data_IF_455970095229
#
_entry.id   IF_455970095229
#
_cell.length_a   1.000
_cell.length_b   1.000
_cell.length_c   1.000
_cell.angle_alpha   90.00
_cell.angle_beta   90.00
_cell.angle_gamma   90.00
#
_symmetry.space_group_name_H-M   'P 1'
#
loop_
_entity.id
_entity.type
_entity.pdbx_description
1 polymer ?
#
# COMPACT_ATOMS: atom_id res chain seq x y z
N UNK A 1 -1.76 -60.76 -2.03
CA UNK A 1 -1.02 -61.46 -2.05
C UNK A 1 0.25 -60.97 -1.56
N UNK A 2 1.09 -60.74 -0.57
CA UNK A 2 2.31 -61.29 -0.29
C UNK A 2 3.57 -60.93 -0.77
N UNK A 3 4.00 -59.91 -0.06
CA UNK A 3 5.02 -60.29 0.98
C UNK A 3 6.35 -59.76 0.33
N UNK A 4 7.33 -58.59 1.04
CA UNK A 4 8.26 -58.79 1.94
C UNK A 4 9.53 -58.96 1.23
N UNK A 5 10.55 -58.39 1.83
CA UNK A 5 11.16 -57.86 2.97
C UNK A 5 12.32 -57.34 3.13
N UNK A 6 12.90 -56.95 3.67
CA UNK A 6 14.22 -55.97 4.46
C UNK A 6 15.01 -57.49 4.51
N UNK A 7 16.24 -57.15 5.25
CA UNK A 7 17.30 -56.46 5.88
C UNK A 7 18.59 -56.31 5.96
N UNK A 8 19.47 -55.56 6.78
CA UNK A 8 20.50 -55.89 7.39
C UNK A 8 21.95 -55.18 6.48
N UNK A 9 22.50 -53.96 7.03
CA UNK A 9 23.60 -53.88 8.40
C UNK A 9 25.01 -54.39 7.97
N UNK A 10 25.88 -53.42 8.31
CA UNK A 10 27.32 -54.19 8.45
C UNK A 10 28.26 -52.06 8.71
N UNK A 11 28.33 -51.41 9.68
CA UNK A 11 28.94 -51.70 10.83
C UNK A 11 30.85 -51.32 10.44
N UNK A 12 31.39 -50.53 10.46
CA UNK A 12 32.74 -49.99 11.55
C UNK A 12 33.89 -49.59 10.86
N UNK A 13 34.66 -48.62 11.38
CA UNK A 13 35.81 -48.13 11.35
C UNK A 13 36.32 -46.56 11.51
N UNK A 14 37.18 -47.09 12.72
CA UNK A 14 37.49 -46.14 13.20
C UNK A 14 38.42 -45.46 13.15
N UNK A 15 39.22 -44.08 13.63
CA UNK A 15 40.42 -43.84 14.20
C UNK A 15 41.36 -42.77 12.93
N UNK A 16 42.05 -41.61 13.94
CA UNK A 16 42.70 -40.81 13.64
C UNK A 16 42.88 -39.40 13.81
N UNK A 17 42.92 -39.47 15.37
CA UNK A 17 43.14 -37.90 15.74
C UNK A 17 44.60 -37.39 15.78
N UNK A 18 44.93 -36.25 15.25
CA UNK A 18 46.01 -35.40 15.62
C UNK A 18 45.81 -33.89 15.90
N UNK A 19 46.71 -34.16 16.93
CA UNK A 19 46.28 -32.42 18.00
C UNK A 19 47.38 -31.66 16.93
N UNK A 20 47.58 -30.61 16.62
CA UNK A 20 48.21 -29.67 16.42
C UNK A 20 48.51 -28.23 17.45
N UNK A 21 49.56 -27.98 17.77
CA UNK A 21 49.98 -27.19 19.14
C UNK A 21 50.05 -26.07 19.04
N UNK A 22 49.04 -25.17 19.98
CA UNK A 22 49.11 -23.61 20.13
C UNK A 22 51.10 -23.16 20.22
N UNK A 23 51.37 -21.98 19.56
CA UNK A 23 52.30 -21.16 20.46
C UNK A 23 52.20 -19.83 20.47
N UNK A 24 52.58 -18.66 21.05
CA UNK A 24 51.73 -17.71 21.96
C UNK A 24 52.31 -16.20 21.43
N UNK A 25 51.30 -15.27 21.40
CA UNK A 25 51.51 -13.69 21.47
C UNK A 25 52.50 -13.34 22.18
N UNK A 26 52.95 -12.27 21.37
CA UNK A 26 54.46 -10.82 21.37
C UNK A 26 53.33 -10.02 21.67
N UNK A 27 53.33 -9.51 22.71
CA UNK A 27 52.80 -8.20 23.17
C UNK A 27 53.51 -6.74 22.61
N UNK A 28 53.83 -5.83 21.87
CA UNK A 28 54.17 -4.34 21.47
C UNK A 28 53.22 -3.58 22.02
N UNK A 29 53.84 -2.85 23.00
CA UNK A 29 53.28 -1.81 23.46
C UNK A 29 53.99 -0.57 22.32
N UNK A 30 52.86 0.27 22.16
CA UNK A 30 53.23 1.53 21.33
C UNK A 30 51.92 2.39 21.24
N UNK A 31 52.22 3.33 22.26
CA UNK A 31 51.31 4.51 22.45
C UNK A 31 51.70 5.73 21.81
N UNK A 32 50.16 6.13 20.67
CA UNK A 32 50.20 7.63 19.76
C UNK A 32 49.10 7.78 20.32
N UNK A 33 48.70 9.02 20.95
CA UNK A 33 47.95 9.72 20.95
C UNK A 33 47.53 10.78 19.32
N UNK A 34 46.56 9.94 18.52
CA UNK A 34 45.84 11.14 17.69
C UNK A 34 44.50 11.56 18.09
N UNK A 35 44.29 13.19 18.11
CA UNK A 35 42.86 12.94 18.45
C UNK A 35 42.45 13.81 17.46
N UNK A 36 41.53 12.93 16.78
CA UNK A 36 40.43 12.98 15.74
C UNK A 36 38.94 13.92 16.28
N UNK A 37 38.90 15.01 16.09
CA UNK A 37 37.84 15.91 16.14
C UNK A 37 37.17 15.44 14.74
N UNK A 38 35.54 15.20 14.79
CA UNK A 38 35.13 14.77 13.52
C UNK A 38 34.00 13.87 13.56
N UNK A 39 33.03 13.24 14.48
CA UNK A 39 31.62 13.28 13.76
C UNK A 39 30.81 13.19 15.27
N UNK A 40 30.86 14.99 15.33
CA UNK A 40 29.59 14.96 16.30
C UNK A 40 28.50 15.32 15.54
N UNK A 41 28.43 15.94 14.29
CA UNK A 41 27.10 17.04 13.44
C UNK A 41 26.14 16.29 12.88
N UNK A 42 26.44 14.63 12.41
CA UNK A 42 25.06 13.71 11.89
C UNK A 42 24.50 13.36 12.97
N UNK A 43 24.80 12.90 13.98
CA UNK A 43 23.84 11.97 15.36
C UNK A 43 23.61 13.16 15.47
N UNK A 44 23.63 14.43 16.32
CA UNK A 44 22.85 15.47 17.13
C UNK A 44 21.60 15.51 16.30
N UNK A 45 21.72 15.85 15.36
CA UNK A 45 20.93 16.44 14.21
C UNK A 45 19.28 15.59 13.88
N UNK A 46 19.78 14.23 13.92
CA UNK A 46 19.11 13.39 13.77
C UNK A 46 18.27 12.56 15.04
N UNK A 47 18.94 12.85 16.32
CA UNK A 47 18.31 13.04 17.63
C UNK A 47 17.24 13.91 17.89
N UNK A 48 17.77 15.18 17.38
CA UNK A 48 16.90 16.36 17.55
C UNK A 48 15.38 16.16 16.42
N UNK A 49 15.56 15.65 14.99
CA UNK A 49 15.08 15.57 14.39
C UNK A 49 13.65 14.28 14.95
N UNK A 50 14.55 13.44 15.94
CA UNK A 50 13.49 12.39 16.31
C UNK A 50 12.90 12.63 17.95
N UNK A 51 13.38 13.93 18.41
CA UNK A 51 12.66 14.57 19.46
C UNK A 51 11.46 15.62 19.05
N UNK A 52 11.49 16.26 17.94
CA UNK A 52 10.76 16.57 16.67
C UNK A 52 9.53 16.01 16.61
N UNK A 53 10.10 14.88 15.97
CA UNK A 53 9.03 14.00 15.31
C UNK A 53 7.83 13.03 16.48
N UNK A 54 8.69 12.83 17.83
CA UNK A 54 7.51 12.50 19.30
C UNK A 54 7.25 13.65 19.76
N UNK A 55 7.04 15.05 19.45
CA UNK A 55 6.48 15.97 20.19
C UNK A 55 4.98 16.19 19.30
N UNK A 56 4.42 15.36 19.66
CA UNK A 56 2.75 14.86 19.04
C UNK A 56 2.40 16.07 19.58
N UNK A 57 2.28 17.09 20.45
CA UNK A 57 1.62 18.34 21.25
C UNK A 57 1.95 19.45 20.30
N UNK A 58 3.07 19.74 20.00
CA UNK A 58 3.87 20.94 19.11
C UNK A 58 4.06 20.29 17.75
N UNK A 59 4.10 19.21 17.33
CA UNK A 59 3.98 19.16 15.71
C UNK A 59 2.89 19.42 15.26
N UNK A 60 3.27 20.15 14.14
CA UNK A 60 0.92 20.73 13.32
C UNK A 60 1.16 19.41 12.64
N UNK A 61 2.04 18.19 12.52
CA UNK A 61 1.88 16.69 11.75
C UNK A 61 1.00 16.03 12.66
N UNK A 62 0.79 16.49 13.92
CA UNK A 62 -0.40 15.73 14.87
C UNK A 62 -1.23 16.42 15.38
N UNK A 63 -1.30 17.70 14.48
CA UNK A 63 -2.24 18.64 15.29
C UNK A 63 -4.12 17.95 15.08
N UNK A 64 -4.73 17.36 15.60
CA UNK A 64 -6.60 16.47 15.92
C UNK A 64 -6.25 15.33 15.40
N UNK A 65 -5.24 14.83 16.07
CA UNK A 65 -4.37 13.35 16.06
C UNK A 65 -4.75 12.53 17.57
N UNK A 66 -5.54 12.03 18.12
CA UNK A 66 -5.79 11.82 19.62
C UNK A 66 -5.06 10.51 19.61
N UNK A 67 -4.31 10.20 20.47
CA UNK A 67 -3.85 9.09 20.79
C UNK A 67 -4.32 8.60 22.70
N UNK A 68 -4.21 7.07 22.66
CA UNK A 68 -4.97 6.45 24.13
C UNK A 68 -3.87 6.35 25.27
N UNK A 69 -2.55 6.47 24.54
CA UNK A 69 -1.34 6.06 24.67
C UNK A 69 -0.55 6.59 24.86
N UNK A 70 0.58 6.71 25.83
CA UNK A 70 2.04 7.79 26.35
C UNK A 70 2.87 7.53 25.27
N UNK A 71 4.11 7.68 24.88
CA UNK A 71 5.51 7.88 24.42
C UNK A 71 6.49 6.95 25.36
N UNK A 72 6.00 6.93 25.91
CA UNK A 72 6.67 6.02 27.15
C UNK A 72 6.17 4.50 26.66
N UNK A 73 4.75 4.41 26.66
CA UNK A 73 3.98 3.19 26.21
C UNK A 73 4.68 2.48 24.53
N UNK A 74 4.59 3.50 23.73
CA UNK A 74 5.74 3.15 22.19
C UNK A 74 7.14 2.70 22.54
N UNK A 75 7.48 3.60 23.36
CA UNK A 75 8.85 3.36 23.67
C UNK A 75 9.08 1.86 24.55
N UNK A 76 8.36 1.03 25.37
CA UNK A 76 8.63 0.23 26.09
C UNK A 76 7.98 -1.20 25.11
N UNK A 77 7.18 -0.90 24.01
CA UNK A 77 6.77 -1.60 22.64
C UNK A 77 7.64 -1.68 21.77
N UNK A 78 8.41 -0.79 21.38
CA UNK A 78 9.97 -0.78 20.61
C UNK A 78 10.68 -1.81 21.16
N UNK A 79 11.19 -2.47 19.93
CA UNK A 79 12.58 -3.82 20.41
C UNK A 79 13.82 -2.97 20.48
N UNK A 80 15.26 -3.47 21.12
CA UNK A 80 16.04 -2.90 21.32
C UNK A 80 16.75 -2.46 20.19
N UNK A 81 16.56 -2.73 18.92
CA UNK A 81 17.23 -2.33 18.02
C UNK A 81 16.19 -1.99 16.78
N UNK A 82 16.46 -0.63 16.80
CA UNK A 82 15.77 0.24 15.99
C UNK A 82 15.52 0.01 14.13
N UNK A 83 14.46 -0.65 13.54
CA UNK A 83 14.73 -0.99 12.35
C UNK A 83 14.06 0.43 11.86
N UNK A 84 15.05 0.66 10.75
CA UNK A 84 14.77 1.93 10.11
C UNK A 84 13.63 0.86 8.32
N UNK A 85 12.58 1.64 8.79
CA UNK A 85 11.53 1.65 6.82
C UNK A 85 11.62 2.88 6.57
N UNK A 86 12.39 2.75 5.56
CA UNK A 86 12.92 4.04 4.36
C UNK A 86 11.69 4.59 3.82
N UNK A 87 11.30 3.34 3.00
CA UNK A 87 10.51 3.96 1.58
C UNK A 87 9.25 4.47 2.32
N UNK A 88 8.79 3.05 3.68
CA UNK A 88 7.23 3.77 4.17
C UNK A 88 7.48 5.37 4.64
N UNK A 89 8.81 5.52 5.62
CA UNK A 89 8.72 6.89 5.92
C UNK A 89 8.57 8.09 4.73
N UNK A 90 9.82 7.72 3.70
CA UNK A 90 9.48 8.77 2.86
C UNK A 90 8.44 8.53 2.15
N UNK A 91 7.44 7.64 1.86
CA UNK A 91 6.22 7.99 1.33
C UNK A 91 5.04 8.45 2.05
N UNK A 92 5.37 8.05 3.03
CA UNK A 92 4.30 8.89 4.72
C UNK A 92 4.55 9.98 4.70
N UNK A 93 5.76 10.76 4.29
CA UNK A 93 6.27 11.77 4.28
C UNK A 93 5.96 13.13 2.97
N UNK A 94 6.12 12.55 1.66
CA UNK A 94 5.52 12.89 0.51
C UNK A 94 3.97 12.80 0.79
N UNK A 95 3.55 11.58 1.33
CA UNK A 95 2.26 11.62 0.69
C UNK A 95 1.47 12.82 1.85
N UNK A 96 1.83 12.99 2.78
CA UNK A 96 1.64 14.05 3.59
C UNK A 96 1.84 15.49 3.05
N UNK A 97 2.76 15.47 2.43
CA UNK A 97 2.73 17.09 2.14
C UNK A 97 2.52 17.74 0.52
N UNK A 98 2.07 16.35 -0.16
CA UNK A 98 1.09 16.38 -1.56
C UNK A 98 0.04 16.67 -1.23
N UNK A 99 -0.80 15.92 0.12
CA UNK A 99 -2.16 16.32 0.15
C UNK A 99 -2.07 17.86 0.83
N UNK A 100 -1.17 18.37 1.36
CA UNK A 100 -1.09 19.67 1.82
C UNK A 100 -1.34 20.50 0.86
N UNK A 101 0.11 20.05 -0.57
CA UNK A 101 0.09 20.97 -1.47
C UNK A 101 -0.52 20.98 -2.45
N UNK A 102 -1.04 20.13 -3.17
CA UNK A 102 -1.98 19.90 -4.39
C UNK A 102 -3.50 20.07 -4.00
N UNK A 103 -4.74 20.60 -5.13
CA UNK A 103 -5.70 20.59 -4.72
C UNK A 103 -6.19 19.47 -4.53
N UNK A 104 -6.14 18.21 -5.02
CA UNK A 104 -6.34 16.56 -5.07
C UNK A 104 -5.31 16.07 -5.47
N UNK A 105 -5.15 14.84 -4.81
CA UNK A 105 -4.46 13.63 -5.30
C UNK A 105 -5.53 12.37 -6.25
N UNK A 106 -5.22 12.12 -7.27
CA UNK A 106 -5.31 11.18 -8.07
C UNK A 106 -4.63 10.22 -8.37
N UNK A 107 -5.02 8.71 -7.65
CA UNK A 107 -4.47 7.66 -7.40
C UNK A 107 -4.93 6.32 -8.27
N UNK A 108 -4.65 5.69 -9.11
CA UNK A 108 -5.28 4.11 -9.50
C UNK A 108 -4.98 3.03 -9.15
N UNK A 109 -5.96 1.84 -8.79
CA UNK A 109 -5.33 0.72 -8.21
C UNK A 109 -4.55 0.12 -9.72
N UNK A 110 -3.19 -0.14 -8.62
CA UNK A 110 -2.16 -1.13 -9.38
C UNK A 110 -2.88 -2.62 -8.93
N UNK A 111 -2.29 -3.52 -9.44
CA UNK A 111 -2.53 -5.34 -9.68
C UNK A 111 -0.93 -5.58 -9.64
N UNK A 112 0.10 -5.04 -10.49
CA UNK A 112 1.25 -5.27 -10.81
C UNK A 112 2.70 -4.31 -10.60
N UNK A 113 3.47 -5.08 -10.45
CA UNK A 113 4.56 -3.99 -10.41
C UNK A 113 4.99 -2.90 -11.52
N UNK A 114 4.75 -3.86 -12.71
CA UNK A 114 4.94 -3.15 -14.22
C UNK A 114 3.72 -1.76 -14.43
N UNK A 115 2.47 -2.17 -14.21
CA UNK A 115 1.26 -1.36 -13.83
C UNK A 115 1.63 0.30 -13.20
N UNK A 116 2.33 -0.14 -12.00
CA UNK A 116 2.66 0.71 -11.52
C UNK A 116 4.25 1.50 -11.73
N UNK A 117 5.10 0.84 -11.92
CA UNK A 117 6.00 2.36 -13.03
C UNK A 117 5.02 2.78 -13.81
N UNK A 118 4.20 2.02 -14.79
CA UNK A 118 3.72 2.64 -15.78
C UNK A 118 2.80 4.01 -15.48
N UNK A 119 1.99 4.11 -14.23
CA UNK A 119 1.47 4.75 -13.65
C UNK A 119 2.54 6.15 -13.28
N UNK A 120 3.63 5.71 -12.64
CA UNK A 120 4.37 6.48 -12.27
C UNK A 120 5.02 7.36 -13.27
N UNK A 121 5.37 6.74 -14.19
CA UNK A 121 5.78 7.28 -16.07
C UNK A 121 5.07 7.80 -16.47
N UNK A 122 3.81 7.63 -16.42
CA UNK A 122 2.48 8.37 -16.75
C UNK A 122 2.61 9.85 -15.86
N UNK A 123 3.28 9.80 -14.79
CA UNK A 123 2.90 11.40 -13.93
C UNK A 123 2.40 11.46 -12.77
N UNK A 124 1.78 9.86 -12.42
CA UNK A 124 0.59 9.84 -11.11
C UNK A 124 1.51 10.18 -10.11
N UNK A 125 1.01 10.92 -9.13
CA UNK A 125 1.96 11.45 -7.74
C UNK A 125 1.41 10.09 -6.40
N UNK A 126 0.37 9.20 -7.01
CA UNK A 126 0.38 8.26 -5.99
C UNK A 126 0.26 7.22 -6.70
N UNK A 127 -0.10 5.77 -5.82
CA UNK A 127 -0.26 4.54 -5.99
C UNK A 127 -1.58 4.14 -4.91
N UNK A 128 -2.66 3.62 -5.82
CA UNK A 128 -3.35 3.08 -4.84
C UNK A 128 -3.11 1.93 -4.85
N UNK A 129 -3.32 0.71 -3.92
CA UNK A 129 -3.27 -1.07 -3.68
C UNK A 129 -4.82 -1.03 -3.26
N UNK A 130 -5.32 -1.47 -4.11
CA UNK A 130 -6.74 -2.32 -3.52
C UNK A 130 -6.92 -3.90 -3.25
N UNK A 131 -7.09 -4.13 -2.14
CA UNK A 131 -7.79 -5.55 -1.72
C UNK A 131 -8.38 -6.26 -2.36
N UNK A 132 -9.46 -5.48 -2.95
CA UNK A 132 -10.37 -6.45 -4.22
C UNK A 132 -9.16 -7.12 -5.19
N UNK A 133 -8.78 -6.18 -5.67
CA UNK A 133 -7.81 -6.42 -6.80
C UNK A 133 -6.13 -7.68 -6.51
N UNK A 134 -6.28 -8.05 -5.41
CA UNK A 134 -5.47 -8.57 -4.36
C UNK A 134 -6.34 -10.13 -4.14
N UNK A 135 -7.62 -9.67 -3.61
CA UNK A 135 -8.64 -10.56 -3.72
C UNK A 135 -8.69 -11.70 -5.24
N UNK A 136 -8.50 -10.95 -6.39
CA UNK A 136 -9.17 -11.52 -7.50
C UNK A 136 -8.06 -11.97 -8.03
N UNK A 137 -6.31 -11.44 -8.07
CA UNK A 137 -5.60 -11.96 -8.87
C UNK A 137 -4.17 -11.91 -8.22
N UNK A 138 -3.84 -11.39 -7.27
CA UNK A 138 -2.69 -11.08 -6.78
C UNK A 138 -2.46 -11.74 -5.03
N UNK A 139 -3.60 -12.52 -4.81
CA UNK A 139 -3.06 -13.07 -3.01
C UNK A 139 -2.31 -14.51 -2.91
N UNK A 140 -1.53 -14.69 -1.81
CA UNK A 140 -0.88 -15.67 -1.42
C UNK A 140 -1.26 -16.72 -1.29
N UNK A 141 -2.78 -17.10 -1.33
CA UNK A 141 -2.90 -18.26 -1.80
C UNK A 141 -3.22 -18.81 -2.48
N UNK A 142 -3.00 -17.89 -4.18
CA UNK A 142 -3.10 -18.28 -5.50
C UNK A 142 -4.17 -18.57 -5.88
N UNK A 143 -5.65 -17.94 -5.72
CA UNK A 143 -7.22 -18.77 -5.85
C UNK A 143 -7.09 -17.14 -6.36
N UNK A 144 -8.21 -17.68 -7.02
CA UNK A 144 -9.01 -15.98 -7.18
C UNK A 144 -10.97 -16.00 -6.28
N UNK A 145 -10.41 -15.11 -5.69
CA UNK A 145 -11.49 -14.49 -4.59
C UNK A 145 -12.38 -13.21 -4.74
N UNK A 146 -13.51 -13.32 -4.49
CA UNK A 146 -14.25 -12.30 -4.21
C UNK A 146 -13.48 -11.55 -2.90
N UNK A 147 -14.42 -9.99 -3.23
CA UNK A 147 -13.44 -9.24 -2.15
C UNK A 147 -14.27 -9.62 -0.66
N UNK A 148 -13.89 -10.22 -0.02
CA UNK A 148 -14.26 -11.04 0.97
C UNK A 148 -13.42 -11.31 2.10
N UNK A 149 -12.25 -10.52 2.47
CA UNK A 149 -11.04 -11.24 3.24
C UNK A 149 -11.05 -12.83 3.36
N UNK A 150 -10.76 -13.78 2.26
CA UNK A 150 -10.65 -14.91 2.32
C UNK A 150 -9.31 -15.54 1.82
N UNK A 151 -8.97 -14.41 1.67
CA UNK A 151 -7.27 -14.75 1.72
C UNK A 151 -6.44 -14.20 2.59
N UNK A 152 -4.82 -14.57 2.73
CA UNK A 152 -4.17 -14.13 3.67
C UNK A 152 -3.71 -12.95 4.23
N UNK A 153 -4.25 -12.70 5.12
CA UNK A 153 -3.79 -10.89 5.74
C UNK A 153 -2.28 -10.57 4.75
N UNK A 154 -1.25 -11.74 4.90
CA UNK A 154 0.05 -10.90 4.20
C UNK A 154 -0.12 -10.76 3.14
N UNK A 155 -1.04 -10.90 2.13
CA UNK A 155 -1.35 -10.85 0.61
C UNK A 155 -0.88 -9.25 0.01
N UNK A 156 -1.74 -8.49 0.48
CA UNK A 156 -1.40 -7.08 0.54
C UNK A 156 -0.09 -6.54 0.99
N UNK A 157 0.44 -6.42 2.01
CA UNK A 157 1.81 -6.37 2.38
C UNK A 157 2.85 -7.09 1.38
N UNK A 158 2.73 -8.32 0.76
CA UNK A 158 3.46 -8.96 -0.56
C UNK A 158 3.35 -7.91 -1.53
N UNK A 159 1.90 -7.57 -2.16
CA UNK A 159 2.02 -7.06 -3.39
C UNK A 159 2.70 -5.52 -3.05
N UNK A 160 2.96 -4.77 -2.29
CA UNK A 160 3.30 -3.45 -1.97
C UNK A 160 4.67 -3.77 -2.20
N UNK A 161 5.06 -4.55 -1.40
CA UNK A 161 6.68 -5.04 -1.56
C UNK A 161 6.96 -5.09 -2.93
N UNK A 162 6.39 -5.97 -3.87
CA UNK A 162 6.58 -5.92 -4.83
C UNK A 162 6.96 -5.11 -5.74
N UNK A 163 5.44 -3.98 -6.04
CA UNK A 163 5.22 -2.72 -6.66
C UNK A 163 6.84 -1.96 -6.11
N UNK A 164 6.99 -1.44 -4.44
CA UNK A 164 8.66 -1.22 -4.32
C UNK A 164 9.96 -1.24 -5.32
N UNK A 165 10.04 -2.76 -5.08
CA UNK A 165 10.95 -3.92 -5.85
C UNK A 165 10.97 -3.29 -7.29
N UNK A 166 10.09 -3.36 -7.38
CA UNK A 166 9.83 -3.09 -9.20
C UNK A 166 10.25 -1.44 -9.58
N UNK A 167 9.78 -0.68 -8.51
CA UNK A 167 10.25 1.26 -8.42
C UNK A 167 11.65 1.10 -8.54
N UNK A 168 12.04 0.63 -7.21
CA UNK A 168 13.31 0.60 -6.85
C UNK A 168 14.22 -0.32 -7.73
N UNK A 169 13.80 -0.90 -8.98
CA UNK A 169 14.69 -1.67 -10.32
C UNK A 169 14.67 -0.55 -11.18
N UNK A 170 13.70 0.57 -11.43
CA UNK A 170 13.63 1.40 -12.22
C UNK A 170 14.34 2.46 -11.83
N UNK A 171 14.82 2.97 -10.92
CA UNK A 171 15.41 3.70 -9.97
C UNK A 171 17.08 3.07 -10.17
N UNK A 172 16.82 2.20 -10.15
CA UNK A 172 18.85 1.51 -10.43
C UNK A 172 19.04 1.47 -11.75
N UNK A 173 18.14 1.57 -12.71
CA UNK A 173 17.86 1.21 -14.15
C UNK A 173 18.49 3.28 -14.83
N UNK A 174 17.43 4.02 -13.98
CA UNK A 174 17.76 5.10 -14.38
C UNK A 174 19.15 5.68 -13.92
N UNK A 175 19.09 5.48 -12.65
CA UNK A 175 20.57 6.41 -12.29
C UNK A 175 21.89 5.47 -12.96
N UNK A 176 22.02 4.13 -13.11
CA UNK A 176 22.28 3.83 -14.09
C UNK A 176 23.06 4.60 -15.72
N UNK A 177 21.82 4.94 -16.01
CA UNK A 177 21.81 5.32 -17.04
C UNK A 177 22.35 7.68 -17.15
N UNK A 178 22.02 7.86 -16.36
CA UNK A 178 21.93 9.32 -15.84
C UNK A 178 20.94 9.91 -15.55
N UNK A 179 19.72 8.98 -15.97
CA UNK A 179 18.60 9.87 -15.88
C UNK A 179 18.28 9.94 -14.47
N UNK A 180 17.40 11.03 -13.79
CA UNK A 180 17.29 11.35 -12.76
C UNK A 180 16.02 12.29 -12.76
N UNK A 181 15.28 12.15 -13.85
CA UNK A 181 13.70 13.01 -13.96
C UNK A 181 12.53 12.76 -13.30
N UNK A 182 12.68 11.20 -12.60
CA UNK A 182 11.41 10.98 -12.44
C UNK A 182 11.47 10.28 -11.21
N UNK A 183 10.85 10.89 -10.07
CA UNK A 183 10.95 10.19 -8.79
C UNK A 183 10.03 8.99 -8.17
N UNK A 184 10.43 8.14 -8.86
CA UNK A 184 9.93 6.61 -8.93
C UNK A 184 9.47 6.21 -7.21
N UNK A 185 9.99 6.38 -6.41
CA UNK A 185 8.85 6.55 -4.99
C UNK A 185 7.83 7.37 -4.73
N UNK A 186 6.45 6.99 -5.74
CA UNK A 186 5.50 7.47 -5.25
C UNK A 186 4.81 6.80 -3.67
N UNK A 187 4.20 7.70 -3.01
CA UNK A 187 3.60 6.88 -2.07
C UNK A 187 2.54 6.09 -2.48
N UNK A 188 2.77 4.97 -1.69
CA UNK A 188 1.89 3.55 -1.73
C UNK A 188 0.53 4.00 -0.80
N UNK A 189 -0.91 4.01 -0.54
CA UNK A 189 -2.11 3.79 0.59
C UNK A 189 -2.40 2.34 -0.03
N UNK A 190 -2.42 1.82 0.69
CA UNK A 190 -2.61 0.35 0.95
C UNK A 190 -4.10 0.02 1.48
N UNK A 191 -4.88 -0.96 1.08
CA UNK A 191 -6.19 -1.48 1.49
C UNK A 191 -5.84 -2.65 3.09
N UNK A 192 -6.36 -2.11 3.96
CA UNK A 192 -5.78 -3.27 5.15
C UNK A 192 -7.31 -3.98 5.38
N UNK A 193 -8.08 -3.64 4.62
CA UNK A 193 -9.51 -4.71 4.90
C UNK A 193 -10.52 -4.01 6.28
N UNK A 194 -10.72 -4.87 6.67
CA UNK A 194 -11.17 -4.73 8.19
C UNK A 194 -10.07 -5.47 9.62
N UNK A 195 -8.84 -5.20 8.45
CA UNK A 195 -8.10 -5.81 9.62
C UNK A 195 -8.14 -7.37 9.68
N UNK A 196 -8.34 -8.18 9.31
CA UNK A 196 -8.16 -9.39 9.75
C UNK A 196 -8.56 -10.01 10.39
N UNK A 197 -9.42 -9.19 12.00
CA UNK A 197 -9.59 -9.77 12.98
C UNK A 197 -9.61 -8.71 13.52
N UNK A 198 -9.14 -8.79 15.15
CA UNK A 198 -9.48 -7.76 16.19
C UNK A 198 -8.31 -6.72 15.99
N UNK A 199 -7.95 -5.69 17.31
CA UNK A 199 -6.87 -4.66 17.41
C UNK A 199 -5.43 -5.60 17.00
N UNK A 200 -5.22 -6.56 17.54
CA UNK A 200 -3.77 -6.97 17.62
C UNK A 200 -3.37 -7.78 16.31
N UNK A 201 -4.62 -8.07 15.78
CA UNK A 201 -4.32 -8.36 14.24
C UNK A 201 -4.16 -7.53 13.56
N UNK A 202 -4.78 -6.30 13.61
CA UNK A 202 -4.50 -4.69 13.28
C UNK A 202 -3.29 -4.59 13.21
N UNK A 203 -2.66 -4.41 14.22
CA UNK A 203 -1.52 -3.91 14.72
C UNK A 203 -0.28 -5.00 14.11
N UNK A 204 -0.02 -6.18 14.04
CA UNK A 204 0.52 -6.80 13.36
C UNK A 204 0.61 -6.36 11.74
N UNK A 205 -0.27 -6.50 11.10
CA UNK A 205 -1.10 -6.32 9.71
C UNK A 205 0.37 -4.96 9.60
N UNK A 206 -0.26 -4.03 10.16
CA UNK A 206 -0.07 -2.37 9.78
C UNK A 206 1.32 -2.35 9.61
N UNK A 207 2.59 -3.18 10.89
CA UNK A 207 3.40 -3.53 11.15
C UNK A 207 4.08 -4.05 9.49
N UNK A 208 3.49 -5.08 9.00
CA UNK A 208 3.65 -5.98 7.66
C UNK A 208 3.86 -4.73 6.70
N UNK A 209 2.41 -3.91 6.81
CA UNK A 209 2.23 -2.50 5.22
C UNK A 209 3.82 -2.16 5.24
N UNK A 210 4.15 -1.43 6.74
CA UNK A 210 4.90 -0.44 7.12
C UNK A 210 6.49 -1.61 6.13
N UNK A 211 6.71 -2.27 6.94
CA UNK A 211 7.70 -3.23 6.64
C UNK A 211 7.70 -3.06 4.86
N UNK A 212 6.44 -3.25 4.37
CA UNK A 212 6.74 -3.39 3.24
C UNK A 212 6.79 -2.07 2.11
N UNK A 213 6.81 -1.06 3.13
CA UNK A 213 7.12 0.30 2.65
C UNK A 213 5.83 1.31 2.08
N UNK A 214 4.94 0.75 2.46
CA UNK A 214 3.26 1.51 2.57
C UNK A 214 3.40 2.68 3.02
N UNK A 215 3.06 4.32 2.58
CA UNK A 215 2.64 5.06 3.10
C UNK A 215 1.50 5.66 3.98
N UNK A 216 0.65 4.79 3.62
CA UNK A 216 -0.72 5.47 4.27
C UNK A 216 -1.62 3.67 3.84
N UNK A 217 -2.60 3.37 5.07
CA UNK A 217 -3.20 2.55 5.10
C UNK A 217 -4.71 2.64 5.25
N UNK A 218 -5.90 1.99 4.66
CA UNK A 218 -7.02 2.01 5.04
C UNK A 218 -7.33 1.25 6.01
N UNK A 219 -8.86 1.46 6.68
CA UNK A 219 -9.35 0.21 7.75
C UNK A 219 -10.59 0.82 7.44
N UNK A 220 -11.48 -0.31 7.20
CA UNK A 220 -13.14 -0.19 7.03
C UNK A 220 -13.64 -0.79 8.45
N UNK A 221 -14.50 -0.09 8.84
CA UNK A 221 -15.33 -0.83 10.07
C UNK A 221 -16.46 -2.13 9.80
N UNK A 222 -16.23 -2.97 8.67
CA UNK A 222 -16.93 -3.92 8.98
C UNK A 222 -16.33 -5.32 9.70
N UNK A 223 -17.29 -6.17 9.87
CA UNK A 223 -16.90 -7.25 11.01
C UNK A 223 -15.91 -8.21 9.54
N UNK A 224 -14.83 -8.00 10.26
CA UNK A 224 -13.85 -9.01 9.46
C UNK A 224 -14.35 -10.49 8.80
N UNK A 225 -14.77 -11.36 9.48
CA UNK A 225 -15.55 -12.61 9.68
C UNK A 225 -16.76 -12.18 8.53
N UNK A 226 -17.58 -11.53 8.34
CA UNK A 226 -18.25 -11.07 7.33
C UNK A 226 -18.32 -9.76 6.17
N UNK A 227 -17.12 -9.47 6.16
CA UNK A 227 -16.61 -8.49 5.27
C UNK A 227 -16.91 -8.57 3.82
N UNK A 228 -17.66 -7.65 3.34
CA UNK A 228 -18.16 -7.55 1.72
C UNK A 228 -17.34 -6.35 1.22
N UNK A 229 -17.30 -6.54 -0.20
CA UNK A 229 -16.59 -5.46 -0.90
C UNK A 229 -18.21 -4.34 -0.61
N UNK A 230 -17.63 -3.34 -0.57
CA UNK A 230 -18.45 -1.79 -0.41
C UNK A 230 -19.80 -1.54 -1.12
N UNK A 231 -19.42 -2.23 -2.10
CA UNK A 231 -20.82 -1.98 -3.09
C UNK A 231 -22.12 -3.38 -2.84
N UNK A 232 -21.81 -4.51 -2.50
CA UNK A 232 -22.33 -5.46 -1.90
C UNK A 232 -23.27 -5.27 -1.00
N UNK A 233 -24.91 -6.08 -0.72
CA UNK A 233 -25.31 -6.45 0.60
C UNK A 233 -24.47 -7.49 1.37
N UNK A 234 -25.42 -7.22 2.65
CA UNK A 234 -25.35 -7.79 4.02
C UNK A 234 -23.66 -7.87 4.59
N UNK A 235 -23.13 -6.40 4.54
CA UNK A 235 -22.62 -5.82 5.10
C UNK A 235 -22.82 -5.77 6.85
N UNK A 236 -21.74 -6.04 7.92
CA UNK A 236 -22.20 -6.35 9.17
C UNK A 236 -20.92 -5.02 9.72
N UNK A 237 -21.57 -4.34 9.95
CA UNK A 237 -20.53 -3.44 10.94
C UNK A 237 -19.89 -3.58 12.20
N UNK A 238 -19.08 -3.12 12.57
CA UNK A 238 -18.46 -3.53 14.31
C UNK A 238 -18.78 -2.28 14.65
N UNK A 239 -19.14 -2.26 16.22
CA UNK A 239 -19.23 -1.30 16.81
C UNK A 239 -18.69 -0.15 16.71
N UNK A 240 -18.69 1.17 16.40
CA UNK A 240 -17.79 2.47 16.53
C UNK A 240 -16.81 2.31 17.53
N UNK A 241 -16.66 1.93 18.78
CA UNK A 241 -15.48 2.21 19.31
C UNK A 241 -14.82 0.92 19.06
N UNK A 242 -15.20 -0.03 18.57
CA UNK A 242 -14.72 -1.05 18.04
C UNK A 242 -13.47 -1.07 16.81
N UNK A 243 -14.30 -0.06 15.85
CA UNK A 243 -13.19 0.40 15.27
C UNK A 243 -12.62 1.58 15.20
N UNK A 244 -12.53 2.67 16.64
CA UNK A 244 -11.82 3.49 16.75
C UNK A 244 -10.56 2.25 17.25
N UNK A 245 -10.92 1.19 18.16
CA UNK A 245 -9.83 0.24 18.51
C UNK A 245 -8.78 -0.01 17.31
N UNK A 246 -9.56 -0.27 16.15
CA UNK A 246 -8.56 -0.70 14.77
C UNK A 246 -7.61 0.57 14.81
N UNK A 247 -8.71 1.85 14.52
CA UNK A 247 -7.36 3.28 14.22
C UNK A 247 -6.41 3.31 15.47
N UNK A 248 -6.94 3.03 16.69
CA UNK A 248 -5.29 3.24 17.16
C UNK A 248 -4.86 2.36 17.66
N UNK A 249 -5.06 1.07 17.22
CA UNK A 249 -3.71 -0.09 16.95
C UNK A 249 -3.40 0.18 15.90
N UNK A 250 -3.39 0.62 14.52
CA UNK A 250 -2.99 0.54 13.28
C UNK A 250 -1.87 2.31 13.64
N UNK A 251 -2.65 3.24 14.42
CA UNK A 251 -1.68 4.63 14.62
C UNK A 251 -0.31 3.53 15.99
N UNK A 252 -0.82 3.03 16.62
CA UNK A 252 -0.08 2.87 17.80
C UNK A 252 1.58 1.81 16.84
N UNK A 253 0.76 0.98 16.07
CA UNK A 253 2.13 -0.01 15.29
C UNK A 253 2.53 0.63 13.94
N UNK A 254 1.99 2.22 13.74
CA UNK A 254 2.93 3.39 13.11
C UNK A 254 3.97 3.63 14.12
N UNK A 255 3.21 4.25 15.27
CA UNK A 255 4.43 5.19 16.15
C UNK A 255 5.50 4.03 16.63
N UNK A 256 5.36 2.70 16.81
CA UNK A 256 6.35 1.77 17.17
C UNK A 256 7.29 1.84 16.38
N UNK A 257 6.38 1.58 14.84
CA UNK A 257 7.59 1.57 13.96
C UNK A 257 8.23 2.66 13.59
N UNK A 258 7.89 3.55 14.09
CA UNK A 258 8.52 4.92 14.13
C UNK A 258 8.45 5.44 12.49
N UNK A 259 7.35 5.43 12.19
CA UNK A 259 7.18 6.29 10.59
C UNK A 259 5.89 6.90 11.00
N UNK A 260 5.28 7.96 10.13
CA UNK A 260 4.57 8.81 9.82
C UNK A 260 3.20 7.96 9.22
N UNK A 261 3.24 7.30 9.14
CA UNK A 261 1.81 6.27 8.31
C UNK A 261 1.05 7.15 8.23
N UNK A 262 -0.01 7.70 7.44
CA UNK A 262 -1.16 8.02 7.08
C UNK A 262 -2.43 6.83 7.80
N UNK A 263 -3.37 7.13 8.65
CA UNK A 263 -4.73 6.38 9.03
C UNK A 263 -5.13 7.28 7.83
N UNK A 264 -6.64 6.06 7.19
CA UNK A 264 -7.34 6.56 6.54
C UNK A 264 -8.95 5.89 7.35
N UNK A 265 -9.73 6.29 7.75
CA UNK A 265 -10.87 5.64 8.23
C UNK A 265 -11.87 5.23 7.42
N UNK A 266 -12.15 4.61 7.01
CA UNK A 266 -13.40 4.44 6.13
C UNK A 266 -14.83 3.49 6.86
N UNK A 267 -16.18 4.03 6.64
CA UNK A 267 -17.26 3.97 7.20
C UNK A 267 -17.95 3.38 5.58
N UNK A 268 -18.38 2.05 5.74
CA UNK A 268 -19.52 1.39 5.45
C UNK A 268 -20.76 1.56 5.91
N UNK A 269 -21.24 2.32 6.69
CA UNK A 269 -22.49 2.59 7.37
C UNK A 269 -23.52 3.28 6.08
N UNK A 270 -22.91 3.89 4.98
CA UNK A 270 -24.14 4.73 4.24
C UNK A 270 -24.92 3.44 3.54
N UNK A 271 -24.71 2.17 3.74
CA UNK A 271 -25.18 1.16 2.84
C UNK A 271 -25.25 -0.22 4.11
N UNK A 272 -24.37 -0.48 5.22
CA UNK A 272 -24.36 -1.61 5.96
C UNK A 272 -26.08 -1.58 6.84
N UNK A 273 -26.37 -2.25 7.09
CA UNK A 273 -27.66 -2.38 7.69
C UNK A 273 -27.67 -3.51 8.74
N UNK A 274 -26.54 -3.94 9.43
CA UNK A 274 -26.19 -4.70 10.09
C UNK A 274 -25.37 -4.14 10.99
N UNK A 275 -25.29 -4.82 12.54
CA UNK A 275 -24.07 -4.59 13.32
C UNK A 275 -24.13 -5.31 13.97
N UNK A 276 -23.16 -5.99 14.83
CA UNK A 276 -22.67 -6.68 15.71
C UNK A 276 -23.18 -7.18 17.19
N UNK A 277 -23.55 -5.97 17.60
CA UNK A 277 -23.61 -5.72 18.78
C UNK A 277 -24.47 -4.31 19.37
N UNK A 278 -24.99 -3.95 20.48
CA UNK A 278 -26.25 -2.96 20.63
C UNK A 278 -25.73 -2.23 21.44
N UNK A 279 -24.27 -3.13 21.90
CA UNK A 279 -23.73 -1.86 23.30
C UNK A 279 -22.77 -0.87 23.22
N UNK A 280 -22.69 -0.55 21.87
CA UNK A 280 -21.95 1.19 21.83
C UNK A 280 -22.83 2.16 21.80
N UNK A 281 -23.11 3.24 22.62
CA UNK A 281 -24.35 4.19 22.92
C UNK A 281 -24.18 5.01 21.85
N UNK A 282 -23.32 5.50 20.88
CA UNK A 282 -23.08 6.20 19.47
C UNK A 282 -23.74 5.57 18.30
N UNK A 283 -24.03 3.89 18.52
CA UNK A 283 -24.58 3.23 17.26
C UNK A 283 -26.02 3.63 18.06
N UNK A 284 -26.31 3.52 18.92
CA UNK A 284 -28.03 3.28 19.59
C UNK A 284 -29.49 3.72 19.02
N UNK A 285 -28.61 4.99 18.38
CA UNK A 285 -30.12 5.83 17.48
C UNK A 285 -30.58 5.34 16.21
N UNK A 286 -29.24 4.24 15.63
CA UNK A 286 -29.71 4.13 14.33
C UNK A 286 -30.18 2.44 14.63
N UNK A 287 -30.38 1.52 15.76
CA UNK A 287 -30.96 0.30 15.89
C UNK A 287 -32.36 0.74 15.59
N UNK A 288 -32.86 -0.64 15.00
CA UNK A 288 -34.60 -0.47 14.63
C UNK A 288 -34.93 -1.72 15.39
N UNK A 289 -34.38 -2.17 16.79
CA UNK A 289 -34.49 -3.16 17.59
C UNK A 289 -34.99 -4.57 17.10
N UNK A 290 -34.98 -4.92 15.48
CA UNK A 290 -34.57 -6.32 15.25
C UNK A 290 -33.68 -6.75 15.22
N UNK A 291 -33.28 -8.02 15.10
CA UNK A 291 -31.91 -8.87 14.97
C UNK A 291 -32.25 -10.21 13.29
N UNK A 292 -30.91 -10.55 13.12
CA UNK A 292 -31.30 -11.62 12.19
C UNK A 292 -30.80 -13.05 12.95
N UNK A 293 -31.04 -13.80 11.87
CA UNK A 293 -30.55 -15.47 12.56
C UNK A 293 -29.35 -15.55 13.28
N UNK A 294 -28.49 -14.81 12.43
CA UNK A 294 -26.99 -15.23 13.37
C UNK A 294 -27.17 -14.12 14.47
N UNK A 295 -28.22 -13.21 14.89
CA UNK A 295 -27.61 -12.55 15.98
C UNK A 295 -27.48 -11.37 16.09
N UNK A 296 -27.18 -10.66 14.54
CA UNK A 296 -26.72 -8.89 14.57
C UNK A 296 -28.16 -8.40 14.41
N UNK A 297 -27.49 -7.08 15.02
CA UNK A 297 -28.74 -6.33 15.42
C UNK A 297 -29.04 -5.91 14.10
N UNK A 298 -30.20 -5.27 13.51
CA UNK A 298 -30.32 -4.18 12.32
C UNK A 298 -30.22 -2.72 12.45
N UNK A 299 -30.02 -2.34 11.54
CA UNK A 299 -29.25 -0.53 11.80
C UNK A 299 -30.09 0.27 10.69
N UNK A 300 -30.38 1.09 10.58
CA UNK A 300 -30.79 2.20 9.63
C UNK A 300 -29.86 2.56 9.20
N UNK A 301 -29.42 2.00 7.98
CA UNK A 301 -28.03 2.52 6.74
C UNK A 301 -28.48 4.21 6.25
N UNK A 302 -27.22 4.57 5.82
CA UNK A 302 -27.49 5.81 5.65
C UNK A 302 -26.68 7.03 5.54
N UNK A 303 -26.28 8.31 4.84
CA UNK A 303 -25.74 9.28 5.20
C UNK A 303 -25.37 9.87 6.59
N UNK A 304 -26.64 9.61 7.30
CA UNK A 304 -26.38 10.20 9.09
C UNK A 304 -26.04 8.73 9.54
N UNK A 305 -25.72 7.94 9.83
CA UNK A 305 -25.30 6.86 10.57
C UNK A 305 -23.53 7.17 9.70
N UNK A 306 -23.36 6.79 8.67
CA UNK A 306 -21.98 7.73 8.16
C UNK A 306 -21.06 8.67 8.86
N UNK A 307 -22.04 10.01 8.44
CA UNK A 307 -21.39 10.68 9.27
C UNK A 307 -21.39 10.76 10.88
N UNK A 308 -22.60 10.02 11.72
CA UNK A 308 -22.15 9.64 13.06
C UNK A 308 -20.73 9.05 13.10
N UNK A 309 -20.56 8.42 12.48
CA UNK A 309 -19.26 7.15 12.30
C UNK A 309 -18.10 8.05 12.08
N UNK A 310 -17.83 8.92 11.16
CA UNK A 310 -16.73 9.90 10.55
C UNK A 310 -16.63 10.55 11.37
N UNK A 311 -17.46 11.16 12.37
CA UNK A 311 -17.15 12.35 13.43
C UNK A 311 -16.47 11.73 14.77
N UNK A 312 -16.66 10.27 14.70
CA UNK A 312 -16.07 9.73 15.93
C UNK A 312 -14.70 9.25 15.51
N UNK A 313 -14.65 8.85 14.32
CA UNK A 313 -13.66 8.28 13.71
C UNK A 313 -12.09 9.72 13.44
N UNK A 314 -12.50 10.85 13.40
CA UNK A 314 -12.07 12.21 13.02
C UNK A 314 -10.51 12.28 13.61
N UNK A 315 -10.78 12.17 14.97
CA UNK A 315 -9.74 12.32 15.96
C UNK A 315 -8.64 11.17 15.87
N UNK A 316 -8.73 10.09 15.00
CA UNK A 316 -8.24 8.79 15.14
C UNK A 316 -7.53 8.36 14.08
N UNK A 317 -7.77 9.33 12.72
CA UNK A 317 -7.55 9.09 11.56
C UNK A 317 -7.17 10.35 10.74
N UNK A 318 -5.97 10.30 9.77
CA UNK A 318 -5.37 11.44 9.23
C UNK A 318 -6.85 11.96 7.96
N UNK A 319 -7.39 10.98 7.14
CA UNK A 319 -8.33 11.08 6.44
C UNK A 319 -9.78 10.39 6.95
N UNK A 320 -10.46 10.62 6.52
CA UNK A 320 -12.38 10.34 6.80
C UNK A 320 -12.72 10.07 5.16
N UNK A 321 -12.93 8.64 4.82
CA UNK A 321 -13.78 8.01 3.83
C UNK A 321 -14.96 7.25 4.19
N UNK A 322 -15.93 8.02 3.77
CA UNK A 322 -17.18 7.11 3.32
C UNK A 322 -17.51 6.96 2.49
N UNK A 323 -17.61 5.48 2.57
CA UNK A 323 -17.66 4.44 0.99
C UNK A 323 -19.29 5.11 0.81
N UNK A 324 -19.66 5.08 -0.82
CA UNK A 324 -21.20 5.32 -1.71
C UNK A 324 -21.28 4.39 -2.24
N UNK A 325 -22.48 4.85 -2.63
CA UNK A 325 -22.87 3.35 -3.74
C UNK A 325 -23.29 4.08 -5.59
N UNK A 326 -22.92 5.12 -5.16
CA UNK A 326 -22.91 6.05 -6.68
C UNK A 326 -22.13 7.49 -7.06
N UNK A 327 -21.32 8.08 -7.77
CA UNK A 327 -21.44 9.40 -7.95
C UNK A 327 -22.18 10.73 -7.67
N UNK A 328 -22.60 11.05 -6.11
CA UNK A 328 -23.24 11.99 -5.86
C UNK A 328 -22.63 13.10 -5.34
N UNK A 329 -22.30 14.30 -5.80
CA UNK A 329 -21.44 15.29 -5.20
C UNK A 329 -22.64 16.18 -3.82
N UNK A 330 -23.49 16.16 -4.02
CA UNK A 330 -23.95 16.52 -3.28
C UNK A 330 -24.37 15.35 -1.52
N UNK A 331 -24.26 14.22 -1.79
CA UNK A 331 -24.32 13.82 -0.82
C UNK A 331 -22.66 13.78 -0.30
N UNK A 332 -21.76 13.77 -0.67
CA UNK A 332 -20.16 14.28 -0.71
C UNK A 332 -19.68 15.57 -0.30
N UNK A 333 -20.67 16.53 -0.52
CA UNK A 333 -20.82 17.67 0.18
C UNK A 333 -21.45 17.75 1.42
N UNK A 334 -22.70 17.30 2.00
CA UNK A 334 -22.98 16.89 3.27
C UNK A 334 -22.03 16.05 4.16
N UNK A 335 -21.50 14.98 4.07
CA UNK A 335 -20.94 14.40 4.58
C UNK A 335 -19.29 15.08 4.97
N UNK A 336 -19.14 16.10 3.95
CA UNK A 336 -17.85 16.64 4.05
C UNK A 336 -18.14 17.97 4.55
N UNK A 337 -19.44 18.50 4.85
CA UNK A 337 -19.91 19.99 5.47
C UNK A 337 -19.88 19.58 7.01
N UNK A 338 -20.39 18.41 7.28
CA UNK A 338 -20.47 17.39 8.76
C UNK A 338 -19.23 17.28 9.35
N UNK A 339 -18.54 16.58 8.81
CA UNK A 339 -17.02 16.87 9.25
C UNK A 339 -16.17 18.03 9.81
N UNK A 340 -16.37 18.66 8.70
CA UNK A 340 -15.65 20.46 8.51
C UNK A 340 -15.93 21.35 9.47
N UNK A 341 -17.66 20.83 9.78
CA UNK A 341 -17.79 21.66 10.95
C UNK A 341 -17.19 21.47 12.55
N UNK A 342 -17.44 20.48 12.91
CA UNK A 342 -16.44 20.16 14.19
C UNK A 342 -15.12 19.73 14.22
N UNK A 343 -14.39 19.38 12.88
CA UNK A 343 -13.14 19.36 12.23
C UNK A 343 -12.52 20.13 11.27
N UNK A 344 -12.57 21.54 11.44
CA UNK A 344 -12.29 22.16 10.37
C UNK A 344 -10.63 21.60 9.94
N UNK A 345 -10.87 21.72 8.24
CA UNK A 345 -9.51 20.98 7.37
C UNK A 345 -9.37 19.34 7.94
N UNK A 346 -10.00 18.81 8.07
CA UNK A 346 -10.06 17.34 8.06
C UNK A 346 -9.99 17.01 6.66
N UNK A 347 -8.93 16.15 6.19
CA UNK A 347 -8.71 15.60 4.87
C UNK A 347 -9.50 14.57 4.88
N UNK A 348 -10.17 14.27 3.44
CA UNK A 348 -11.20 13.54 3.41
C UNK A 348 -11.00 12.75 1.96
N UNK A 349 -10.59 11.60 1.90
CA UNK A 349 -10.83 10.80 0.82
C UNK A 349 -12.07 10.41 -0.14
N UNK A 350 -12.24 9.96 -1.07
CA UNK A 350 -13.03 9.13 -2.26
C UNK A 350 -12.69 8.18 -2.93
N UNK A 351 -13.35 7.15 -3.16
CA UNK A 351 -13.14 5.98 -4.11
C UNK A 351 -14.49 6.32 -5.69
N UNK A 352 -13.57 6.86 -6.59
CA UNK A 352 -14.40 6.72 -7.71
C UNK A 352 -14.40 5.39 -8.41
N UNK A 353 -15.49 5.20 -7.78
CA UNK A 353 -15.57 3.59 -7.97
C UNK A 353 -15.93 2.79 -9.47
N UNK A 354 -15.51 1.88 -10.26
CA UNK A 354 -15.36 1.49 -11.29
C UNK A 354 -16.46 0.64 -11.13
N UNK A 355 -17.77 -0.08 -10.21
CA UNK A 355 -19.30 -0.28 -9.73
C UNK A 355 -19.60 0.79 -9.90
N UNK A 356 -19.68 2.26 -9.97
CA UNK A 356 -20.64 3.32 -10.79
C UNK A 356 -20.89 2.81 -12.34
N UNK A 357 -21.78 3.13 -12.60
CA UNK A 357 -21.72 3.28 -13.83
C UNK A 357 -21.89 4.89 -14.33
N UNK A 358 -20.60 5.52 -14.39
CA UNK A 358 -20.98 6.76 -14.36
C UNK A 358 -21.76 7.71 -15.44
N UNK A 359 -21.58 6.91 -16.84
CA UNK A 359 -22.18 7.70 -17.92
C UNK A 359 -23.78 7.89 -17.78
N UNK A 360 -24.40 6.13 -17.06
CA UNK A 360 -25.57 6.42 -16.68
C UNK A 360 -26.14 7.15 -15.48
N UNK A 361 -25.27 7.75 -14.73
CA UNK A 361 -25.49 8.51 -13.68
C UNK A 361 -25.46 10.40 -13.88
N UNK A 362 -24.49 10.54 -14.81
CA UNK A 362 -23.51 12.06 -14.83
C UNK A 362 -23.48 11.96 -16.29
N UNK A 363 -24.10 13.39 -16.56
CA UNK A 363 -23.25 14.24 -17.78
C UNK A 363 -21.73 13.94 -18.24
N UNK A 364 -21.19 14.15 -19.26
CA UNK A 364 -19.90 14.19 -19.50
C UNK A 364 -19.44 15.17 -19.04
N UNK A 365 -19.48 16.34 -18.97
CA UNK A 365 -19.19 17.66 -18.36
C UNK A 365 -19.93 17.65 -17.01
N UNK A 366 -20.54 17.21 -16.37
CA UNK A 366 -20.64 16.69 -15.07
C UNK A 366 -19.13 15.73 -14.30
N UNK A 367 -18.76 14.59 -15.01
CA UNK A 367 -17.78 13.97 -15.08
C UNK A 367 -16.95 14.84 -14.99
N UNK A 368 -16.18 15.13 -16.31
CA UNK A 368 -15.32 16.12 -16.55
C UNK A 368 -15.22 17.42 -15.26
N UNK A 369 -15.52 17.56 -14.37
CA UNK A 369 -15.43 18.65 -13.13
C UNK A 369 -15.49 17.23 -11.75
N UNK A 370 -15.42 16.67 -11.87
CA UNK A 370 -16.19 15.50 -11.10
C UNK A 370 -14.90 15.72 -9.29
N UNK A 371 -14.15 15.02 -9.83
CA UNK A 371 -12.36 15.29 -9.28
C UNK A 371 -12.62 16.09 -8.68
N UNK A 372 -12.48 17.62 -9.21
CA UNK A 372 -12.32 18.90 -8.54
C UNK A 372 -12.86 19.34 -7.92
N UNK A 373 -14.38 19.28 -8.12
CA UNK A 373 -15.66 19.63 -7.35
C UNK A 373 -15.31 19.16 -5.80
N UNK A 374 -14.90 17.56 -6.22
CA UNK A 374 -14.46 17.24 -4.79
C UNK A 374 -13.25 17.69 -3.81
N UNK A 375 -12.44 18.13 -4.61
CA UNK A 375 -11.14 18.50 -4.06
C UNK A 375 -11.49 19.94 -3.08
N UNK A 376 -12.11 20.75 -4.21
CA UNK A 376 -12.58 21.67 -3.13
C UNK A 376 -13.76 21.40 -1.82
N UNK A 377 -14.18 20.51 -1.92
CA UNK A 377 -15.13 20.07 -0.41
C UNK A 377 -14.05 19.27 0.34
N UNK A 378 -12.51 19.50 -0.12
CA UNK A 378 -11.47 18.91 1.13
C UNK A 378 -11.18 17.14 0.72
N UNK A 379 -12.00 16.71 0.01
CA UNK A 379 -11.61 15.22 -0.85
C UNK A 379 -10.33 15.31 -1.51
N UNK A 380 -8.80 15.33 -0.89
CA UNK A 380 -7.37 15.49 -1.17
C UNK A 380 -6.87 14.35 -1.56
N UNK A 381 -7.51 12.67 -1.55
CA UNK A 381 -7.27 11.71 -1.96
C UNK A 381 -8.30 10.89 -2.82
N UNK A 382 -8.14 11.04 -3.81
CA UNK A 382 -9.39 10.22 -4.71
C UNK A 382 -8.25 9.23 -5.65
N UNK A 383 -9.15 7.92 -5.99
CA UNK A 383 -9.15 6.79 -6.09
C UNK A 383 -9.67 6.17 -7.23
N UNK A 384 -9.49 5.29 -8.09
CA UNK A 384 -10.34 4.35 -8.99
C UNK A 384 -9.49 2.88 -8.60
N UNK A 385 -10.78 2.31 -7.44
CA UNK A 385 -10.31 1.05 -6.61
C UNK A 385 -9.28 -0.25 -7.99
N UNK A 386 -10.30 -0.44 -8.33
CA UNK A 386 -9.80 -1.69 -9.82
C UNK A 386 -8.84 -1.20 -11.03
N UNK A 387 -8.90 0.16 -11.26
CA UNK A 387 -8.39 0.39 -12.35
C UNK A 387 -7.39 -0.55 -13.15
N UNK A 388 -6.33 -0.75 -12.41
CA UNK A 388 -5.70 -1.75 -12.76
C UNK A 388 -6.27 -3.50 -13.89
N UNK A 389 -7.28 -3.82 -12.47
CA UNK A 389 -7.92 -4.81 -13.22
C UNK A 389 -8.28 -4.73 -14.36
N UNK A 390 -9.50 -3.54 -14.45
CA UNK A 390 -10.17 -3.13 -15.72
C UNK A 390 -9.26 -3.06 -17.23
N UNK A 391 -8.22 -2.51 -16.66
CA UNK A 391 -7.20 -2.00 -17.70
C UNK A 391 -6.50 -3.50 -18.25
N UNK A 392 -6.05 -4.35 -17.42
CA UNK A 392 -5.21 -5.37 -17.97
C UNK A 392 -6.27 -6.22 -18.63
N UNK A 393 -7.45 -6.36 -18.40
CA UNK A 393 -8.42 -7.59 -18.47
C UNK A 393 -9.32 -7.13 -19.89
N UNK A 394 -9.84 -5.70 -19.88
CA UNK A 394 -9.98 -5.63 -20.94
C UNK A 394 -9.26 -5.20 -22.60
N UNK A 395 -8.07 -5.07 -22.24
CA UNK A 395 -6.33 -4.87 -22.99
C UNK A 395 -6.47 -6.23 -23.86
N UNK A 396 -6.56 -7.47 -22.82
CA UNK A 396 -6.16 -8.96 -23.18
C UNK A 396 -7.48 -9.47 -23.63
N UNK A 397 -8.59 -8.70 -23.38
CA UNK A 397 -9.50 -9.76 -24.34
C UNK A 397 -9.43 -8.92 -25.58
N UNK A 398 -9.20 -7.29 -26.04
CA UNK A 398 -9.54 -7.00 -27.14
C UNK A 398 -8.49 -7.92 -28.12
N UNK A 399 -7.28 -7.81 -27.29
CA UNK A 399 -6.12 -8.77 -28.20
C UNK A 399 -6.46 -10.01 -28.13
N UNK A 400 -6.59 -11.10 -27.31
CA UNK A 400 -6.66 -12.34 -27.79
C UNK A 400 -8.17 -12.70 -28.95
N UNK A 401 -9.47 -11.55 -29.00
CA UNK A 401 -10.55 -11.62 -29.67
C UNK A 401 -9.52 -11.56 -31.19
N UNK A 402 -9.36 -10.19 -31.36
CA UNK A 402 -8.15 -9.89 -32.75
C UNK A 402 -7.58 -10.92 -33.30
N UNK A 403 -6.13 -11.07 -31.70
CA UNK A 403 -5.64 -11.98 -33.03
C UNK A 403 -5.86 -13.67 -33.14
N UNK A 404 -7.43 -14.01 -32.30
CA UNK A 404 -7.75 -15.49 -32.97
C UNK A 404 -8.05 -15.34 -34.74
N UNK A 405 -8.75 -14.15 -34.45
CA UNK A 405 -9.10 -13.73 -36.36
C UNK A 405 -8.32 -13.40 -37.35
N UNK A 406 -7.33 -12.62 -36.86
CA UNK A 406 -6.11 -12.19 -37.81
C UNK A 406 -4.91 -12.13 -37.39
N UNK A 407 -4.62 -12.91 -36.61
CA UNK A 407 -3.00 -13.08 -36.14
C UNK A 407 -2.47 -12.08 -35.80
N UNK A 408 -0.88 -12.42 -36.82
CA UNK A 408 -0.20 -11.44 -36.19
C UNK A 408 -0.41 -9.86 -36.74
N UNK A 409 -1.37 -9.46 -37.38
CA UNK A 409 -1.98 -8.79 -38.29
C UNK A 409 -2.40 -7.49 -36.29
N UNK A 410 -3.37 -8.26 -35.88
CA UNK A 410 -3.42 -7.79 -34.66
C UNK A 410 -2.57 -7.39 -33.68
N UNK A 411 -1.50 -8.03 -33.11
CA UNK A 411 -0.70 -7.88 -32.76
C UNK A 411 0.30 -6.75 -32.86
N UNK A 412 0.52 -6.73 -34.46
CA UNK A 412 1.09 -5.51 -35.17
C UNK A 412 0.62 -4.02 -34.37
N UNK A 413 -0.51 -4.32 -34.54
CA UNK A 413 -1.60 -3.18 -34.00
C UNK A 413 -1.17 -2.35 -32.91
N UNK A 414 -0.93 -3.54 -32.09
CA UNK A 414 -0.67 -3.24 -30.49
C UNK A 414 0.42 -2.72 -30.46
N UNK A 415 1.95 -3.31 -30.85
CA UNK A 415 2.77 -2.41 -30.91
C UNK A 415 3.12 -1.30 -31.56
N UNK A 416 2.49 -1.09 -32.73
CA UNK A 416 2.33 0.14 -33.86
C UNK A 416 1.48 1.64 -32.39
N UNK A 417 0.44 1.01 -31.61
CA UNK A 417 0.01 2.12 -30.50
C UNK A 417 1.07 2.34 -29.26
N UNK A 418 1.81 0.76 -29.18
CA UNK A 418 3.18 0.97 -28.37
C UNK A 418 4.01 2.19 -28.46
N UNK A 419 4.58 2.24 -30.02
CA UNK A 419 5.26 2.92 -30.43
C UNK A 419 5.16 4.44 -30.48
N UNK A 420 3.82 4.69 -30.85
CA UNK A 420 3.20 6.53 -30.70
C UNK A 420 2.98 6.58 -29.41
N UNK A 421 2.73 5.69 -28.63
CA UNK A 421 2.86 5.99 -27.13
C UNK A 421 4.08 6.61 -26.37
N UNK A 422 5.52 6.52 -27.15
CA UNK A 422 6.82 6.58 -27.22
C UNK A 422 6.95 8.30 -26.80
N UNK A 423 6.31 8.50 -27.12
CA UNK A 423 6.21 10.19 -27.37
C UNK A 423 5.64 10.95 -26.19
N UNK A 424 5.06 9.89 -25.27
CA UNK A 424 4.28 10.49 -24.24
C UNK A 424 4.94 9.73 -22.65
N UNK A 425 6.32 9.17 -23.25
CA UNK A 425 6.75 8.26 -21.99
C UNK A 425 6.82 7.02 -22.17
N UNK A 426 5.96 6.52 -22.73
CA UNK A 426 5.83 5.21 -22.74
C UNK A 426 7.30 4.10 -22.76
N UNK A 427 7.37 3.41 -22.50
CA UNK A 427 9.34 2.71 -22.80
C UNK A 427 9.18 1.16 -23.00
N UNK A 428 8.29 0.25 -22.38
CA UNK A 428 7.73 -1.17 -22.42
C UNK A 428 8.09 -1.63 -23.97
N UNK A 429 7.89 -0.84 -24.74
CA UNK A 429 8.12 -1.38 -26.06
C UNK A 429 9.91 -2.09 -26.00
N UNK A 430 10.67 -1.21 -25.23
CA UNK A 430 12.17 -1.82 -25.13
C UNK A 430 12.16 -2.64 -23.84
N UNK A 431 11.50 -4.06 -24.12
CA UNK A 431 11.35 -4.63 -22.91
C UNK A 431 12.20 -5.32 -22.19
N UNK A 432 13.51 -5.97 -22.82
CA UNK A 432 14.56 -6.07 -22.56
C UNK A 432 15.36 -5.13 -21.15
N UNK A 433 15.36 -4.00 -22.07
CA UNK A 433 15.86 -2.66 -21.36
C UNK A 433 14.86 -2.45 -20.13
N UNK A 434 13.49 -2.40 -20.39
CA UNK A 434 12.57 -1.69 -19.01
C UNK A 434 13.09 -2.95 -18.26
N UNK A 435 12.83 -4.25 -18.13
CA UNK A 435 13.04 -4.94 -16.96
C UNK A 435 14.76 -5.35 -16.28
N UNK A 436 15.95 -3.86 -16.98
CA UNK A 436 17.03 -4.05 -16.48
C UNK A 436 18.14 -4.88 -16.95
N UNK A 437 18.38 -5.37 -18.13
CA UNK A 437 19.23 -6.21 -19.04
C UNK A 437 20.26 -5.56 -18.81
N UNK A 438 20.27 -3.88 -19.56
CA UNK A 438 21.63 -3.33 -19.24
C UNK A 438 22.27 -3.25 -17.95
N UNK A 439 21.42 -2.61 -16.89
CA UNK A 439 21.53 -2.56 -15.67
C UNK A 439 22.85 -3.73 -15.20
N UNK A 440 22.27 -5.25 -14.96
CA UNK A 440 22.44 -6.44 -15.02
C UNK A 440 23.87 -6.68 -15.65
N UNK A 441 23.86 -6.26 -17.22
CA UNK A 441 25.32 -6.04 -17.95
C UNK A 441 26.38 -5.14 -17.25
N UNK A 442 26.22 -4.13 -16.53
CA UNK A 442 26.73 -3.19 -16.11
C UNK A 442 27.32 -4.04 -14.95
N UNK A 443 25.97 -4.75 -13.92
CA UNK A 443 26.51 -5.68 -13.01
C UNK A 443 28.09 -6.53 -12.98
N UNK A 444 27.38 -7.16 -14.02
CA UNK A 444 28.86 -8.34 -14.70
C UNK A 444 29.92 -7.97 -15.37
N UNK A 445 29.99 -6.24 -15.82
CA UNK A 445 31.50 -6.02 -16.07
C UNK A 445 31.81 -5.73 -14.58
N UNK A 446 31.29 -4.58 -13.77
CA UNK A 446 31.90 -4.58 -12.45
C UNK A 446 32.26 -5.71 -11.63
N UNK A 447 31.70 -6.83 -11.62
CA UNK A 447 32.23 -8.39 -11.11
C UNK A 447 33.44 -8.76 -11.68
N UNK A 448 33.05 -8.71 -13.18
CA UNK A 448 34.62 -9.20 -14.17
C UNK A 448 35.53 -7.92 -14.20
N UNK A 449 35.64 -6.84 -13.17
CA UNK A 449 36.96 -5.68 -13.87
C UNK A 449 36.70 -4.91 -14.68
N UNK A 450 35.65 -5.09 -15.91
CA UNK A 450 35.48 -5.05 -17.51
C UNK A 450 35.62 -5.74 -18.24
N UNK A 451 35.95 -7.11 -18.01
CA UNK A 451 36.20 -8.02 -18.63
C UNK A 451 35.28 -9.06 -19.06
N UNK A 452 34.04 -9.03 -19.23
CA UNK A 452 32.67 -9.47 -18.77
C UNK A 452 32.70 -9.77 -20.39
N UNK A 453 32.61 -10.60 -21.10
CA UNK A 453 32.02 -10.83 -22.91
C UNK A 453 30.54 -11.41 -23.03
N UNK A 454 29.91 -11.74 -21.61
CA UNK A 454 28.82 -12.17 -21.60
C UNK A 454 27.58 -11.22 -21.11
N UNK A 455 27.50 -10.24 -21.72
CA UNK A 455 26.30 -8.71 -21.92
C UNK A 455 26.00 -9.11 -22.55
N UNK A 456 24.39 -9.31 -22.54
CA UNK A 456 22.96 -9.65 -22.93
C UNK A 456 22.44 -8.42 -24.25
N UNK A 457 22.26 -7.00 -23.61
CA UNK A 457 22.08 -6.30 -24.31
C UNK A 457 22.48 -5.57 -25.73
N UNK A 458 23.63 -5.66 -25.74
CA UNK A 458 24.60 -5.12 -26.72
C UNK A 458 24.67 -6.22 -27.74
N UNK A 459 24.25 -5.93 -28.85
CA UNK A 459 24.05 -6.78 -29.70
C UNK A 459 22.92 -7.74 -29.85
N UNK A 460 21.40 -7.33 -29.09
CA UNK A 460 20.88 -7.81 -29.07
C UNK A 460 19.29 -6.97 -30.49
N UNK A 461 18.78 -8.12 -30.44
CA UNK A 461 17.40 -7.68 -31.57
C UNK A 461 16.47 -6.16 -31.13
N UNK A 462 16.54 -5.82 -29.43
CA UNK A 462 16.48 -4.79 -29.15
C UNK A 462 17.21 -3.85 -29.56
N UNK A 463 18.22 -4.23 -29.38
CA UNK A 463 19.23 -2.93 -30.04
C UNK A 463 19.35 -2.28 -31.36
N UNK A 464 19.08 -3.44 -32.16
CA UNK A 464 19.23 -3.22 -33.61
C UNK A 464 18.02 -3.01 -33.97
N UNK A 465 16.34 -2.97 -33.55
CA UNK A 465 15.16 -3.11 -34.08
C UNK A 465 14.49 -1.87 -33.53
N UNK A 466 14.77 -1.69 -32.45
CA UNK A 466 14.20 -0.54 -31.65
C UNK A 466 14.38 0.65 -31.08
N UNK A 467 15.47 1.23 -32.35
CA UNK A 467 16.03 2.86 -32.13
C UNK A 467 15.18 3.86 -33.00
#
# INVERSE_FOLDING_TARGET
MRNSTNPRRGRRGADGQRLAKRQPQKKMSGTSKAKGKGSSGVGKNRDEKKKADHDWANNPRWEGISRSYSLSDVRRLQGNVIIEHTLARRGAEKLWSLLQAEPFINALGALTGNQALQQVRAGLKSIYLSGWQVAADANLAGQMYPDQSLYPANSVPAVVKRINQTLQRADQIARVEGKNDIDWFVPIVADAEAGFGGPLNVFELIKAMIEAGAAGVHLEDQLASEKKCGHMGGKVLVPTRAAIAHLIAARLAADVCDVPTLILARTDANAAALITTNADERDREFLTGERTVEGFFRVRSGLDQAIARGLSYAPFADLIWCETSQPNLAEAKKFAEAIHAKFPGKLLAYNCSPSFNWRKKLDSGSIAKFQRELGAMGYKFQFVTLAGFHALNYSMFHLARDYRDRGMEAYAELQEAEFAAEKHGYSATKHQHEVGTGYFDDVAQVIAAGLSSTTALRGSTEQEQFH
#
